data_IF_171753183331
#
_entry.id   IF_171753183331
#
_cell.length_a   1.000
_cell.length_b   1.000
_cell.length_c   1.000
_cell.angle_alpha   90.00
_cell.angle_beta   90.00
_cell.angle_gamma   90.00
#
_symmetry.space_group_name_H-M   'P 1'
#
loop_
_entity.id
_entity.type
_entity.pdbx_description
1 polymer ?
#
# COMPACT_ATOMS: atom_id res chain seq x y z
N UNK A 1 15.46 -17.39 2.22
CA UNK A 1 14.64 -17.53 3.11
C UNK A 1 12.98 -16.59 3.01
N UNK A 2 11.97 -17.58 3.03
CA UNK A 2 10.71 -16.62 2.53
C UNK A 2 10.33 -15.96 4.33
N UNK A 3 10.02 -14.63 4.42
CA UNK A 3 9.81 -14.03 5.68
C UNK A 3 8.43 -13.62 6.09
N UNK A 4 7.64 -13.79 6.86
CA UNK A 4 6.17 -13.65 6.82
C UNK A 4 6.31 -12.57 8.80
N UNK A 5 5.88 -11.32 8.79
CA UNK A 5 5.97 -10.85 9.87
C UNK A 5 4.44 -10.09 10.17
N UNK A 6 3.70 -10.59 11.03
CA UNK A 6 2.26 -9.92 11.32
C UNK A 6 2.14 -9.07 12.77
N UNK A 7 1.41 -7.60 12.37
CA UNK A 7 2.00 -6.49 13.17
C UNK A 7 0.23 -6.89 13.96
N UNK A 8 0.76 -6.71 15.26
CA UNK A 8 -0.80 -6.36 16.54
C UNK A 8 -0.91 -5.19 16.45
N UNK A 9 -2.17 -4.98 16.29
CA UNK A 9 -2.82 -3.58 16.82
C UNK A 9 -3.18 -3.92 17.73
N UNK A 10 -3.60 -2.60 18.94
CA UNK A 10 -4.04 -2.16 19.87
C UNK A 10 -5.19 -1.45 20.08
N UNK A 11 -5.94 -1.02 18.96
CA UNK A 11 -6.89 -0.45 18.83
C UNK A 11 -7.65 -0.99 17.07
N UNK A 12 -9.22 -0.49 17.47
CA UNK A 12 -9.70 -0.57 15.71
C UNK A 12 -10.63 0.73 15.55
N UNK A 13 -9.87 1.89 15.61
CA UNK A 13 -10.13 3.48 15.36
C UNK A 13 -10.22 3.54 13.94
N UNK A 14 -11.22 3.99 13.39
CA UNK A 14 -11.31 4.66 12.10
C UNK A 14 -10.84 5.88 12.16
N UNK A 15 -10.29 6.80 11.22
CA UNK A 15 -10.09 7.88 11.09
C UNK A 15 -9.92 8.22 9.36
N UNK A 16 -10.39 9.13 9.34
CA UNK A 16 -10.78 9.88 7.50
C UNK A 16 -11.18 8.30 6.84
N UNK A 17 -12.12 7.31 7.28
CA UNK A 17 -13.03 6.15 6.74
C UNK A 17 -11.69 5.05 6.52
N UNK A 18 -10.64 4.90 6.62
CA UNK A 18 -9.53 4.47 6.95
C UNK A 18 -9.87 3.59 8.57
N UNK A 19 -9.73 2.15 8.07
CA UNK A 19 -9.76 1.50 9.65
C UNK A 19 -8.50 1.62 10.12
N UNK A 20 -7.72 0.94 11.41
CA UNK A 20 -6.48 0.93 11.79
C UNK A 20 -5.68 0.18 11.03
N UNK A 21 -5.56 -0.91 10.45
CA UNK A 21 -4.90 -1.70 9.70
C UNK A 21 -4.43 -0.87 8.30
N UNK A 22 -5.85 -0.54 7.66
CA UNK A 22 -5.26 0.63 6.43
C UNK A 22 -4.34 1.96 7.02
N UNK A 23 -4.32 2.60 7.85
CA UNK A 23 -3.65 3.33 8.69
C UNK A 23 -1.93 2.78 8.67
N UNK A 24 -1.98 1.68 9.30
CA UNK A 24 -0.99 1.63 9.50
C UNK A 24 -0.32 0.51 8.24
N UNK A 25 -0.78 0.60 7.36
CA UNK A 25 -0.30 -0.11 5.77
C UNK A 25 0.37 1.10 5.06
N UNK A 26 0.10 2.44 5.39
CA UNK A 26 0.32 3.52 4.76
C UNK A 26 1.43 3.89 5.48
N UNK A 27 1.51 3.66 6.47
CA UNK A 27 2.96 3.58 7.54
C UNK A 27 4.33 3.37 6.95
N UNK A 28 3.60 1.93 7.01
CA UNK A 28 5.04 0.44 6.43
C UNK A 28 5.15 0.97 4.88
N UNK A 29 4.10 1.06 4.49
CA UNK A 29 4.75 0.95 2.26
C UNK A 29 5.29 2.01 2.49
N UNK A 30 5.38 3.42 3.29
CA UNK A 30 6.04 5.02 2.73
C UNK A 30 7.18 3.89 3.58
N UNK A 31 8.06 3.83 4.57
CA UNK A 31 8.87 3.30 5.42
C UNK A 31 9.93 2.18 4.84
N UNK A 32 8.78 1.20 4.28
CA UNK A 32 9.85 0.21 3.34
C UNK A 32 10.03 0.88 1.65
N UNK A 33 9.08 1.45 1.29
CA UNK A 33 9.87 2.49 0.10
C UNK A 33 11.20 3.56 0.32
N UNK A 34 11.31 3.89 1.22
CA UNK A 34 12.37 4.42 1.85
C UNK A 34 13.42 3.99 1.93
N UNK A 35 13.50 2.29 2.59
CA UNK A 35 14.62 1.92 2.61
C UNK A 35 14.99 1.24 1.59
N UNK A 36 14.17 1.50 0.07
CA UNK A 36 14.80 1.13 -1.28
C UNK A 36 13.81 0.05 -1.43
N UNK A 37 12.56 -0.26 -1.26
CA UNK A 37 12.14 -1.35 -1.76
C UNK A 37 10.85 -1.45 -2.44
N UNK A 38 10.73 -1.92 -3.65
CA UNK A 38 9.54 -2.10 -4.37
C UNK A 38 8.38 -2.58 -3.18
N UNK A 39 7.00 -1.60 -3.09
CA UNK A 39 5.88 -2.40 -2.10
C UNK A 39 4.93 -2.71 -3.17
N UNK A 40 3.98 -4.03 -2.79
CA UNK A 40 2.92 -4.07 -3.24
C UNK A 40 2.17 -4.11 -1.85
N UNK A 41 0.32 -3.50 -2.27
CA UNK A 41 -0.14 -3.42 -1.71
C UNK A 41 -1.24 -4.04 -1.95
N UNK A 42 -1.45 -5.64 -1.52
CA UNK A 42 -2.67 -6.16 -2.00
C UNK A 42 -3.60 -5.92 -1.22
N UNK A 43 -4.97 -5.49 -2.11
CA UNK A 43 -6.08 -5.28 -1.23
C UNK A 43 -7.38 -6.09 -1.19
N UNK A 44 -8.25 -6.49 -0.35
CA UNK A 44 -9.31 -7.54 -0.47
C UNK A 44 -10.09 -7.05 -1.98
N UNK A 45 -10.54 -5.80 -1.87
CA UNK A 45 -11.37 -4.88 -3.10
C UNK A 45 -10.85 -4.37 -3.20
N UNK A 46 -11.32 -3.21 -4.51
CA UNK A 46 -11.16 -2.62 -5.46
C UNK A 46 -11.35 -1.20 -4.76
N UNK A 47 -12.49 -1.55 -3.83
CA UNK A 47 -13.07 0.49 -2.67
C UNK A 47 -11.72 0.63 -2.14
N UNK A 48 -11.58 -0.52 -1.05
CA UNK A 48 -9.88 -0.48 -0.50
C UNK A 48 -8.76 -0.45 -1.22
N UNK A 49 -8.75 -0.42 -2.51
CA UNK A 49 -7.53 -0.21 -3.15
C UNK A 49 -7.34 1.85 -3.23
N UNK A 50 -8.51 2.18 -3.90
CA UNK A 50 -8.80 3.66 -3.85
C UNK A 50 -8.91 4.33 -2.40
N UNK A 51 -9.48 3.50 -1.88
CA UNK A 51 -9.11 4.48 -0.32
C UNK A 51 -7.27 5.05 -0.05
N UNK A 52 -6.80 3.20 -0.08
CA UNK A 52 -5.45 3.27 0.31
C UNK A 52 -4.90 4.51 -1.08
N UNK A 53 -5.22 4.60 -2.03
CA UNK A 53 -4.89 5.74 -3.09
C UNK A 53 -4.86 6.78 -2.66
N UNK A 54 -5.85 7.23 -2.18
CA UNK A 54 -6.17 8.58 -1.74
C UNK A 54 -5.22 8.89 -0.31
N UNK A 55 -5.33 7.82 0.75
CA UNK A 55 -4.89 7.97 1.71
C UNK A 55 -2.85 7.96 1.95
N UNK A 56 -2.48 7.48 0.91
CA UNK A 56 -0.91 7.20 0.48
C UNK A 56 -0.47 9.19 0.26
N UNK A 57 -1.41 9.83 -0.28
CA UNK A 57 -1.08 11.16 -0.45
C UNK A 57 -0.93 12.24 0.94
N UNK A 58 -1.86 11.79 1.62
CA UNK A 58 -1.72 12.65 3.07
C UNK A 58 -0.99 12.17 4.27
N UNK A 59 -1.07 10.42 4.17
CA UNK A 59 -0.30 9.49 5.24
C UNK A 59 0.85 8.78 4.91
N UNK A 60 1.67 9.05 5.70
CA UNK A 60 2.18 9.93 6.45
C UNK A 60 2.24 11.41 6.58
N UNK A 61 2.39 11.86 7.18
CA UNK A 61 2.04 13.95 7.36
C UNK A 61 3.37 14.50 6.53
N UNK A 62 3.78 15.19 5.95
CA UNK A 62 4.91 16.11 5.25
C UNK A 62 6.02 15.00 4.45
N UNK A 63 4.83 13.96 3.90
CA UNK A 63 5.47 13.03 3.57
C UNK A 63 4.49 12.97 1.37
N UNK A 64 5.90 12.51 1.30
CA UNK A 64 5.32 12.10 -0.86
C UNK A 64 6.22 10.73 -0.81
N UNK A 65 4.75 10.13 -1.27
CA UNK A 65 5.36 8.07 -1.36
C UNK A 65 4.76 7.94 -2.75
N UNK A 66 5.28 7.66 -3.78
CA UNK A 66 5.50 7.57 -5.02
C UNK A 66 4.54 6.15 -5.27
N UNK A 67 3.22 6.40 -6.06
CA UNK A 67 2.12 5.13 -5.68
C UNK A 67 1.29 5.62 -6.61
N UNK A 68 0.72 4.29 -7.01
CA UNK A 68 -0.47 4.31 -8.02
C UNK A 68 -0.98 2.79 -8.23
N UNK A 69 -2.03 3.08 -8.50
CA UNK A 69 -3.17 1.68 -8.60
C UNK A 69 -2.48 0.73 -9.49
N UNK A 70 -2.92 -0.51 -9.51
CA UNK A 70 -1.96 -1.31 -10.33
C UNK A 70 -2.85 -1.59 -12.32
N UNK A 71 -1.80 -1.02 -12.87
CA UNK A 71 -2.36 -0.79 -14.68
C UNK A 71 -2.19 0.66 -14.59
N UNK A 72 -1.97 1.52 -13.39
CA UNK A 72 -1.29 2.91 -13.76
C UNK A 72 -0.10 3.50 -13.77
N UNK A 73 0.70 4.97 -13.75
CA UNK A 73 1.62 5.13 -13.44
C UNK A 73 2.99 4.79 -14.46
N UNK A 74 4.02 4.73 -14.35
CA UNK A 74 4.82 4.50 -15.02
C UNK A 74 5.25 3.19 -15.51
N UNK A 75 5.84 2.64 -16.63
CA UNK A 75 6.17 1.79 -17.22
C UNK A 75 6.62 0.75 -16.36
N UNK A 76 6.19 -0.53 -15.32
CA UNK A 76 6.79 -1.19 -14.80
C UNK A 76 6.07 -1.36 -13.25
N UNK A 77 5.06 -0.07 -13.32
CA UNK A 77 4.26 0.55 -11.81
C UNK A 77 5.12 0.93 -10.79
N UNK A 78 4.23 2.12 -10.27
CA UNK A 78 5.01 2.87 -9.31
C UNK A 78 5.90 2.23 -8.01
N UNK A 79 6.53 2.61 -7.47
CA UNK A 79 7.49 1.75 -6.30
C UNK A 79 6.75 1.53 -5.39
N UNK A 80 5.42 1.99 -4.90
CA UNK A 80 4.43 1.61 -4.36
C UNK A 80 3.12 1.16 -4.98
N UNK A 81 2.85 -0.11 -5.21
CA UNK A 81 1.62 -0.45 -6.34
C UNK A 81 0.84 -0.89 -5.55
N UNK A 82 -0.66 -0.23 -5.83
CA UNK A 82 -2.08 -0.86 -4.80
C UNK A 82 -2.47 -1.84 -6.15
N UNK A 83 -2.88 -3.04 -5.41
CA UNK A 83 -3.68 -3.70 -6.25
C UNK A 83 -4.83 -4.39 -5.36
N UNK A 84 -5.82 -5.25 -6.42
CA UNK A 84 -7.00 -5.92 -6.08
C UNK A 84 -7.01 -7.17 -6.80
N UNK A 85 -8.05 -8.04 -6.43
CA UNK A 85 -7.94 -9.18 -6.92
C UNK A 85 -8.33 -9.20 -8.17
N UNK A 86 -9.04 -8.66 -8.89
CA UNK A 86 -9.09 -8.34 -10.31
C UNK A 86 -8.20 -7.67 -10.94
N UNK A 87 -7.43 -6.50 -10.73
CA UNK A 87 -6.43 -5.78 -11.07
C UNK A 87 -4.64 -6.05 -10.39
N UNK A 88 -4.35 -7.28 -11.37
CA UNK A 88 -2.70 -7.65 -10.46
C UNK A 88 -1.65 -6.62 -10.91
N UNK A 89 -0.46 -7.14 -10.10
CA UNK A 89 0.30 -6.33 -9.98
C UNK A 89 1.14 -5.63 -11.90
N UNK A 90 1.62 -4.83 -12.20
CA UNK A 90 2.27 -4.77 -13.19
C UNK A 90 3.80 -5.31 -14.03
N UNK A 91 4.17 -5.85 -12.54
CA UNK A 91 5.19 -6.38 -12.61
C UNK A 91 4.98 -7.85 -11.98
N UNK A 92 5.79 -9.14 -12.75
CA UNK A 92 5.83 -10.32 -11.78
C UNK A 92 6.85 -10.11 -10.75
N UNK A 93 6.38 -10.53 -10.05
CA UNK A 93 7.21 -10.80 -8.10
C UNK A 93 6.92 -12.04 -8.31
N UNK A 94 8.52 -12.71 -7.98
CA UNK A 94 9.00 -13.90 -7.65
C UNK A 94 8.32 -13.93 -5.92
N UNK A 95 7.36 -14.87 -5.96
CA UNK A 95 6.84 -15.22 -4.49
C UNK A 95 7.36 -16.56 -3.96
#
# INVERSE_FOLDING_TARGET
MKNATFYLLDNDTTVDGLSAVEQLVCEIAAERWRSGKRVLIACEDEKQAYRLDEALWARPAESFVPHNLAGEGPRGGAPVEIAWPQKRSSSPRDI
#
